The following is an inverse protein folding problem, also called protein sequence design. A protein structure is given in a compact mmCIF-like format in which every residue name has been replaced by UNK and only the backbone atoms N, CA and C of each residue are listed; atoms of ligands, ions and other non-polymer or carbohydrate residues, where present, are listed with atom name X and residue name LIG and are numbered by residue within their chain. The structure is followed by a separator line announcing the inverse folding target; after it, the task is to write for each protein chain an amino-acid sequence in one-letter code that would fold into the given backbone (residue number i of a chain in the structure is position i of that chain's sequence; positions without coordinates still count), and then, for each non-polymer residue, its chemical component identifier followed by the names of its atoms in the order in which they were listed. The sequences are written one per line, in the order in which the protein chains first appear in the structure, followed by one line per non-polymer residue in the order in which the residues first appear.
data_IF_531876994892
#
_entry.id   IF_531876994892
#
_cell.length_a   1.000
_cell.length_b   1.000
_cell.length_c   1.000
_cell.angle_alpha   90.00
_cell.angle_beta   90.00
_cell.angle_gamma   90.00
#
_symmetry.space_group_name_H-M   'P 1'
#
loop_
_entity.id
_entity.type
_entity.pdbx_description
1 polymer ?
#
# COMPACT_ATOMS: atom_id res chain seq x y z
N UNK A 1 6.89 -1.77 20.53
CA UNK A 1 4.98 -2.36 20.03
C UNK A 1 5.00 -0.93 19.44
N UNK A 2 4.48 -1.50 18.18
CA UNK A 2 4.19 -0.71 16.95
C UNK A 2 4.67 -1.01 15.41
N UNK A 3 4.75 -2.25 15.00
CA UNK A 3 5.30 -2.31 13.74
C UNK A 3 4.36 -2.49 13.01
N UNK A 4 3.72 -3.69 13.71
CA UNK A 4 2.17 -4.38 13.32
C UNK A 4 1.12 -3.12 13.09
N UNK A 5 1.12 -2.03 13.68
CA UNK A 5 0.30 -0.78 13.54
C UNK A 5 0.47 0.09 12.66
N UNK A 6 1.50 0.13 12.23
CA UNK A 6 2.25 1.04 11.21
C UNK A 6 2.11 0.32 9.39
N UNK A 7 2.41 -1.09 10.05
CA UNK A 7 2.05 -1.80 8.95
C UNK A 7 0.72 -1.88 8.26
N UNK A 8 -0.34 -1.60 9.25
CA UNK A 8 -1.99 -1.75 8.86
C UNK A 8 -1.94 -0.50 8.57
N UNK A 9 -1.39 0.63 9.00
CA UNK A 9 -1.70 2.10 8.51
C UNK A 9 -1.13 2.45 7.05
N UNK A 10 -0.25 1.88 6.79
CA UNK A 10 0.17 2.34 5.26
C UNK A 10 -0.66 1.76 4.62
N UNK A 11 -0.98 -0.15 4.82
CA UNK A 11 -2.04 -0.47 3.82
C UNK A 11 -3.34 0.21 3.77
N UNK A 12 -4.58 0.79 5.18
CA UNK A 12 -5.01 1.44 4.88
C UNK A 12 -4.71 2.59 3.95
N UNK A 13 -3.74 3.34 4.75
CA UNK A 13 -3.62 4.37 3.56
C UNK A 13 -3.82 4.28 1.89
N UNK A 14 -2.54 3.22 1.82
CA UNK A 14 -2.95 3.08 0.25
C UNK A 14 -4.08 2.60 -0.62
N UNK A 15 -5.10 1.80 0.42
CA UNK A 15 -6.47 1.36 0.17
C UNK A 15 -7.24 2.29 0.58
N UNK A 16 -6.91 3.38 1.28
CA UNK A 16 -7.98 4.68 0.78
C UNK A 16 -7.49 5.75 -0.48
N UNK A 17 -6.26 5.48 -0.55
CA UNK A 17 -5.47 6.67 -1.64
C UNK A 17 -5.46 5.92 -3.01
N UNK A 18 -5.31 4.66 -3.29
CA UNK A 18 -6.11 4.17 -4.54
C UNK A 18 -7.28 4.61 -5.23
N UNK A 19 -8.34 4.40 -4.68
CA UNK A 19 -9.67 4.99 -4.87
C UNK A 19 -9.89 5.97 -4.77
N UNK A 20 -9.34 7.20 -4.07
CA UNK A 20 -9.62 8.49 -4.24
C UNK A 20 -8.67 8.85 -5.69
N UNK A 21 -7.92 8.52 -5.62
CA UNK A 21 -6.96 8.88 -6.88
C UNK A 21 -7.50 8.03 -8.46
N UNK A 22 -8.45 7.23 -7.96
CA UNK A 22 -9.01 6.31 -9.07
C UNK A 22 -10.31 7.33 -9.24
N UNK A 23 -11.15 7.38 -8.44
CA UNK A 23 -11.78 8.79 -8.66
C UNK A 23 -11.58 9.67 -9.18
N UNK A 24 -10.63 10.66 -8.94
CA UNK A 24 -10.15 12.00 -9.46
C UNK A 24 -9.47 11.37 -10.86
N UNK A 25 -8.98 10.54 -11.31
CA UNK A 25 -8.87 9.90 -12.58
C UNK A 25 -10.26 10.07 -13.94
N UNK A 26 -10.87 9.26 -12.94
CA UNK A 26 -12.54 8.96 -13.98
C UNK A 26 -13.12 10.74 -14.09
N UNK A 27 -13.11 10.95 -12.97
CA UNK A 27 -13.52 12.49 -13.39
C UNK A 27 -13.39 13.63 -13.92
N UNK A 28 -11.37 13.49 -14.49
CA UNK A 28 -10.91 14.10 -15.42
C UNK A 28 -11.01 13.53 -17.14
N UNK A 29 -11.13 12.02 -17.04
CA UNK A 29 -10.85 11.66 -17.85
C UNK A 29 -12.72 11.53 -18.87
N UNK A 30 -13.02 11.70 -17.93
CA UNK A 30 -15.07 11.34 -18.18
C UNK A 30 -15.18 10.11 -18.78
N UNK A 31 -14.02 9.00 -18.16
CA UNK A 31 -14.61 7.87 -18.50
C UNK A 31 -15.59 7.04 -17.11
N UNK A 32 -16.57 6.16 -17.64
CA UNK A 32 -17.35 5.46 -16.95
C UNK A 32 -15.96 4.55 -15.69
N UNK A 33 -16.50 4.12 -14.40
CA UNK A 33 -15.64 3.72 -13.24
C UNK A 33 -14.45 2.93 -13.41
N UNK A 34 -13.84 2.90 -14.60
CA UNK A 34 -13.12 2.30 -14.73
C UNK A 34 -11.16 2.58 -13.94
N UNK A 35 -11.18 3.65 -13.98
CA UNK A 35 -10.46 4.37 -12.94
C UNK A 35 -10.58 4.14 -11.51
N UNK A 36 -11.55 4.22 -10.77
CA UNK A 36 -11.83 3.56 -9.66
C UNK A 36 -11.87 2.35 -9.50
N UNK A 37 -12.23 1.23 -10.26
CA UNK A 37 -11.91 0.12 -10.53
C UNK A 37 -10.46 -0.29 -10.41
N UNK A 38 -9.53 -0.21 -11.38
CA UNK A 38 -7.85 0.13 -11.16
C UNK A 38 -7.49 0.51 -10.09
N UNK A 39 -7.77 1.93 -10.02
CA UNK A 39 -7.05 2.51 -8.24
C UNK A 39 -7.38 1.61 -7.00
N UNK A 40 -8.86 0.92 -7.39
CA UNK A 40 -8.98 0.00 -6.14
C UNK A 40 -7.94 -1.17 -6.14
N UNK A 41 -7.67 -1.88 -7.33
CA UNK A 41 -6.79 -2.59 -7.30
C UNK A 41 -4.83 -2.79 -7.01
N UNK A 42 -4.70 -1.45 -7.87
CA UNK A 42 -3.54 -0.55 -7.52
C UNK A 42 -3.21 0.00 -6.01
N UNK A 43 -4.00 0.41 -5.76
CA UNK A 43 -4.01 0.69 -3.98
C UNK A 43 -3.79 -0.57 -3.17
N UNK A 44 -4.54 -1.45 -3.43
CA UNK A 44 -4.64 -3.01 -2.61
C UNK A 44 -3.08 -3.31 -2.92
N UNK A 45 -2.67 -3.58 -4.43
CA UNK A 45 -1.41 -4.39 -4.72
C UNK A 45 -0.34 -3.16 -4.42
N UNK A 46 -0.79 -2.07 -4.08
CA UNK A 46 0.89 -0.85 -3.47
C UNK A 46 0.79 -1.17 -1.95
N UNK A 47 -0.33 -1.74 -1.21
CA UNK A 47 -0.38 -1.91 -0.14
C UNK A 47 0.04 -3.01 0.82
N UNK A 48 -0.08 -4.21 -0.02
CA UNK A 48 0.31 -5.91 -0.02
C UNK A 48 2.03 -5.74 -0.40
N UNK A 49 2.07 -4.78 -1.30
CA UNK A 49 3.61 -4.71 -1.73
C UNK A 49 4.69 -4.14 -0.47
N UNK A 50 4.13 -2.96 -0.51
CA UNK A 50 4.31 -2.04 0.85
C UNK A 50 4.87 -2.77 1.97
N UNK A 51 3.55 -3.84 3.00
CA UNK A 51 3.95 -4.44 3.65
C UNK A 51 4.75 -5.23 3.53
N UNK A 52 4.84 -6.23 2.56
CA UNK A 52 5.89 -7.30 2.15
C UNK A 52 7.37 -7.10 2.11
N UNK A 53 7.61 -5.56 1.60
CA UNK A 53 9.00 -5.05 1.83
C UNK A 53 9.23 -4.68 3.01
N UNK A 54 8.20 -4.10 3.67
CA UNK A 54 8.73 -4.15 5.34
C UNK A 54 8.99 -4.87 6.07
N UNK A 55 8.31 -6.27 5.97
CA UNK A 55 8.60 -7.50 6.44
C UNK A 55 9.77 -8.00 5.87
N UNK A 56 10.40 -7.44 4.77
CA UNK A 56 11.68 -8.18 4.62
C UNK A 56 13.36 -7.48 5.10
N UNK A 57 12.51 -5.74 5.42
CA UNK A 57 13.50 -4.91 5.62
C UNK A 57 13.71 -5.65 7.26
N UNK A 58 12.18 -5.83 7.87
CA UNK A 58 12.77 -6.01 9.50
C UNK A 58 13.34 -7.76 9.41
N UNK A 59 13.36 -8.56 8.50
CA UNK A 59 13.98 -9.78 8.69
C UNK A 59 15.57 -9.90 7.88
N UNK A 60 15.23 -8.51 7.48
CA UNK A 60 17.18 -8.31 7.31
C UNK A 60 18.04 -7.75 8.40
N UNK A 61 17.44 -7.04 9.35
CA UNK A 61 17.85 -6.19 10.16
C UNK A 61 18.14 -7.30 11.39
N UNK A 62 16.95 -8.28 11.74
CA UNK A 62 17.22 -9.24 12.88
C UNK A 62 18.38 -9.87 12.40
N UNK A 63 18.32 -10.33 10.94
CA UNK A 63 20.11 -11.02 10.65
C UNK A 63 21.35 -10.19 11.16
N UNK A 64 21.37 -9.08 10.42
CA UNK A 64 22.32 -8.55 11.27
C UNK A 64 22.58 -8.65 12.45
N UNK A 65 21.64 -7.88 13.25
CA UNK A 65 21.92 -7.81 15.02
C UNK A 65 22.44 -8.91 15.64
N UNK A 66 21.85 -9.87 14.98
CA UNK A 66 22.30 -11.42 15.39
C UNK A 66 23.94 -11.95 15.32
N UNK A 67 24.39 -11.11 14.45
CA UNK A 67 25.72 -10.99 14.04
C UNK A 67 26.85 -10.40 13.99
N UNK A 68 26.51 -9.12 16.17
CA UNK A 68 27.43 -8.82 16.14
C UNK A 68 27.51 -8.79 17.66
#
# INVERSE_FOLDING_TARGET
MGTGFRLGSELLAAMIVGPLLGLGFDRLAGTSPWGLVGGIFLGFAAGVLNVSRAMKETAARDEAETKN
#
